data_IF_080716725196
#
_entry.id   IF_080716725196
#
_cell.length_a   1.000
_cell.length_b   1.000
_cell.length_c   1.000
_cell.angle_alpha   90.00
_cell.angle_beta   90.00
_cell.angle_gamma   90.00
#
_symmetry.space_group_name_H-M   'P 1'
#
loop_
_entity.id
_entity.type
_entity.pdbx_description
1 polymer ?
#
# COMPACT_ATOMS: atom_id res chain seq x y z
N UNK A 1 1.49 1.31 26.28
CA UNK A 1 1.15 0.77 25.20
C UNK A 1 2.51 0.94 23.90
N UNK A 2 3.14 -0.40 23.71
CA UNK A 2 3.81 -0.50 22.86
C UNK A 2 3.85 -0.64 21.35
N UNK A 3 4.46 0.77 20.66
CA UNK A 3 3.86 0.92 19.42
C UNK A 3 4.80 0.46 18.54
N UNK A 4 4.34 0.12 17.30
CA UNK A 4 5.08 -0.87 16.53
C UNK A 4 4.97 0.17 14.83
N UNK A 5 6.14 0.12 14.35
CA UNK A 5 5.89 0.90 12.76
C UNK A 5 5.86 0.27 11.57
N UNK A 6 4.94 0.13 11.03
CA UNK A 6 4.37 -0.35 9.55
C UNK A 6 5.88 0.00 8.48
N UNK A 7 6.50 -0.84 7.86
CA UNK A 7 7.01 -1.17 6.45
C UNK A 7 5.76 -1.49 5.16
N UNK A 8 5.97 -1.06 4.39
CA UNK A 8 5.04 -1.50 3.18
C UNK A 8 6.05 -1.24 2.04
N UNK A 9 6.31 -2.91 1.89
CA UNK A 9 7.47 -3.03 0.29
C UNK A 9 6.44 -2.49 -0.91
N UNK A 10 6.99 -1.55 -1.72
CA UNK A 10 6.42 -1.27 -2.56
C UNK A 10 7.00 -1.01 -4.09
N UNK A 11 8.63 -1.47 -3.85
CA UNK A 11 8.92 -1.33 -4.62
C UNK A 11 8.98 -2.28 -5.98
N UNK A 12 8.41 -3.16 -6.43
CA UNK A 12 7.93 -4.13 -6.91
C UNK A 12 7.55 -3.56 -8.27
N UNK A 13 8.09 -4.06 -9.44
CA UNK A 13 7.90 -3.56 -10.74
C UNK A 13 6.13 -3.87 -11.45
N UNK A 14 5.72 -4.77 -10.71
CA UNK A 14 4.56 -5.22 -11.28
C UNK A 14 3.95 -5.66 -12.36
N UNK A 15 5.04 -6.36 -12.97
CA UNK A 15 5.50 -7.28 -14.38
C UNK A 15 4.53 -8.10 -14.75
N UNK A 16 4.05 -8.51 -13.64
CA UNK A 16 2.71 -10.16 -13.59
C UNK A 16 1.61 -9.68 -13.86
N UNK A 17 1.30 -8.45 -13.25
CA UNK A 17 0.09 -7.39 -13.15
C UNK A 17 -0.37 -7.00 -14.29
N UNK A 18 0.94 -6.52 -15.78
CA UNK A 18 0.66 -6.34 -16.84
C UNK A 18 -0.21 -5.39 -17.24
N UNK A 19 0.52 -4.02 -16.29
CA UNK A 19 -0.73 -2.74 -16.02
C UNK A 19 0.57 -1.67 -16.94
N UNK A 20 1.68 -1.90 -16.96
CA UNK A 20 2.80 -1.09 -17.57
C UNK A 20 3.31 0.10 -16.52
N UNK A 21 2.70 -0.33 -15.47
CA UNK A 21 2.71 1.05 -13.93
C UNK A 21 3.41 -0.10 -12.99
N UNK A 22 4.44 0.45 -11.93
CA UNK A 22 4.44 -0.25 -10.89
C UNK A 22 2.74 -0.35 -10.35
N UNK A 23 2.68 -1.87 -10.02
CA UNK A 23 1.04 -2.61 -8.96
C UNK A 23 0.77 -0.93 -7.89
N UNK A 24 1.57 -0.97 -7.29
CA UNK A 24 1.31 -0.09 -6.03
C UNK A 24 0.37 1.33 -6.61
N UNK A 25 0.52 1.71 -7.56
CA UNK A 25 -0.19 2.44 -8.21
C UNK A 25 -1.06 2.51 -9.31
N UNK A 26 -1.39 1.11 -9.71
CA UNK A 26 -2.73 0.34 -10.45
C UNK A 26 -4.00 1.29 -9.21
N UNK A 27 -4.79 2.18 -9.91
CA UNK A 27 -6.08 1.89 -9.40
C UNK A 27 -7.38 0.80 -9.54
N UNK A 28 -7.84 0.54 -8.19
CA UNK A 28 -9.19 -0.37 -7.67
C UNK A 28 -10.29 0.48 -7.51
N UNK A 29 -11.31 0.67 -7.77
CA UNK A 29 -12.33 1.43 -6.90
C UNK A 29 -12.06 2.68 -7.07
N UNK A 30 -11.75 3.51 -8.27
CA UNK A 30 -11.26 5.35 -7.95
C UNK A 30 -9.69 5.27 -7.25
N UNK A 31 -8.96 4.32 -6.31
CA UNK A 31 -7.90 4.36 -5.72
C UNK A 31 -6.85 3.86 -5.88
N UNK A 32 -5.41 4.33 -5.79
CA UNK A 32 -4.44 3.17 -6.07
C UNK A 32 -4.30 2.03 -4.99
N UNK A 33 -3.54 1.24 -5.50
CA UNK A 33 -3.33 -0.38 -4.31
C UNK A 33 -3.16 0.75 -3.10
N UNK A 34 -1.69 0.99 -3.05
CA UNK A 34 -1.04 1.41 -2.65
C UNK A 34 -1.82 2.84 -1.53
N UNK A 35 -3.15 3.03 -1.80
CA UNK A 35 -3.75 4.22 -0.72
C UNK A 35 -4.90 3.34 0.09
N UNK A 36 -5.37 2.27 -0.88
CA UNK A 36 -6.14 0.97 0.17
C UNK A 36 -5.37 0.70 1.33
N UNK A 37 -4.13 0.89 1.00
CA UNK A 37 -2.92 -0.30 1.95
C UNK A 37 -2.62 0.61 3.54
N UNK A 38 -2.57 1.91 2.82
CA UNK A 38 -2.08 3.76 3.87
C UNK A 38 -3.43 3.71 5.03
N UNK A 39 -4.18 3.38 4.58
CA UNK A 39 -5.49 3.83 4.56
C UNK A 39 -5.66 2.73 6.30
N UNK A 40 -5.46 1.71 6.02
CA UNK A 40 -5.74 0.83 6.75
C UNK A 40 -4.53 1.01 8.21
N UNK A 41 -3.25 1.04 7.89
CA UNK A 41 -2.57 1.28 8.77
C UNK A 41 -1.94 2.67 9.31
N UNK A 42 -2.81 3.84 8.50
CA UNK A 42 -3.08 5.31 9.42
C UNK A 42 -4.42 5.27 10.49
N UNK A 43 -5.29 3.93 9.85
CA UNK A 43 -6.15 4.28 11.52
C UNK A 43 -6.21 3.21 12.20
N UNK A 44 -4.89 2.60 11.93
CA UNK A 44 -4.82 1.57 13.51
C UNK A 44 -3.97 2.03 14.30
N UNK A 45 -4.32 2.20 15.41
CA UNK A 45 -3.74 3.09 16.79
C UNK A 45 -2.43 2.46 17.28
N UNK A 46 -2.04 0.92 17.36
CA UNK A 46 -0.85 0.24 17.41
C UNK A 46 -0.23 0.80 16.52
N UNK A 47 -0.17 1.27 15.64
CA UNK A 47 1.14 1.91 14.31
C UNK A 47 1.51 3.54 14.77
N UNK A 48 3.19 3.47 14.63
CA UNK A 48 3.28 5.06 14.54
C UNK A 48 3.34 5.19 13.28
#
# INVERSE_FOLDING_TARGET
MTKASALIAAAGSGERLGRGVNKAFVEVAGRPILAHTLAVFEACDAVD
#
